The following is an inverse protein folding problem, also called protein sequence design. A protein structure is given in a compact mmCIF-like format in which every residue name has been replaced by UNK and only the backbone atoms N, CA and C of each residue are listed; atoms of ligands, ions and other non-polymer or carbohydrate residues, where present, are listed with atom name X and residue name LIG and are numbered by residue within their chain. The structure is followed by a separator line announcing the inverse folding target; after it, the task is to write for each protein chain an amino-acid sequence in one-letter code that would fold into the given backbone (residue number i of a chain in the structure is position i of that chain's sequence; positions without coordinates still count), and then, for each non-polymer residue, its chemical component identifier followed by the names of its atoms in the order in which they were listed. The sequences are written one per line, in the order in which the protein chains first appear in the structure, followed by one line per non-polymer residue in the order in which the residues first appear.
data_IF_398624366174
#
_entry.id   IF_398624366174
#
_cell.length_a   1.000
_cell.length_b   1.000
_cell.length_c   1.000
_cell.angle_alpha   90.00
_cell.angle_beta   90.00
_cell.angle_gamma   90.00
#
_symmetry.space_group_name_H-M   'P 1'
#
loop_
_entity.id
_entity.type
_entity.pdbx_description
1 polymer ?
#
# COMPACT_ATOMS: atom_id res chain seq x y z
N UNK A 1 -34.71 -14.99 3.98
CA UNK A 1 -33.80 -15.42 4.57
C UNK A 1 -34.22 -15.29 6.36
N UNK A 2 -33.92 -16.98 6.59
CA UNK A 2 -34.30 -18.07 7.39
C UNK A 2 -34.25 -17.51 9.21
N UNK A 3 -34.82 -17.74 10.13
CA UNK A 3 -34.45 -17.43 11.33
C UNK A 3 -33.25 -17.85 12.04
N UNK A 4 -32.52 -18.20 11.62
CA UNK A 4 -31.66 -19.21 12.34
C UNK A 4 -30.54 -17.77 12.37
N UNK A 5 -30.24 -16.77 12.01
CA UNK A 5 -29.16 -15.96 12.05
C UNK A 5 -29.84 -14.59 13.14
N UNK A 6 -30.29 -14.59 14.03
CA UNK A 6 -31.03 -13.78 15.09
C UNK A 6 -30.62 -14.38 16.45
N UNK A 7 -30.16 -15.30 16.60
CA UNK A 7 -29.64 -15.79 18.17
C UNK A 7 -28.37 -15.84 18.21
N UNK A 8 -26.98 -15.32 17.20
CA UNK A 8 -25.98 -15.52 17.46
C UNK A 8 -25.56 -14.05 18.00
N UNK A 9 -26.38 -12.85 18.40
CA UNK A 9 -26.37 -11.60 18.88
C UNK A 9 -26.34 -10.96 19.79
N UNK A 10 -26.97 -11.82 20.92
CA UNK A 10 -27.33 -11.67 22.06
C UNK A 10 -26.47 -12.21 23.13
N UNK A 11 -25.60 -12.09 23.14
CA UNK A 11 -24.57 -12.07 24.27
C UNK A 11 -23.24 -11.68 24.34
N UNK A 12 -23.15 -9.93 24.75
CA UNK A 12 -22.08 -9.45 25.10
C UNK A 12 -22.61 -8.15 25.99
N UNK A 13 -23.66 -8.86 26.91
CA UNK A 13 -23.17 -7.17 27.88
C UNK A 13 -22.22 -6.79 29.20
N UNK A 14 -22.27 -6.01 29.48
CA UNK A 14 -20.74 -4.90 30.26
C UNK A 14 -21.06 -5.87 31.56
N UNK A 15 -19.80 -5.95 32.38
CA UNK A 15 -20.35 -6.11 33.76
C UNK A 15 -20.64 -5.32 34.86
N UNK A 16 -21.38 -5.80 35.50
CA UNK A 16 -21.87 -4.74 36.06
C UNK A 16 -20.78 -4.60 37.71
N UNK A 17 -20.66 -3.39 37.92
CA UNK A 17 -20.13 -2.90 39.69
C UNK A 17 -21.05 -3.28 40.47
N UNK A 18 -20.44 -4.07 41.80
CA UNK A 18 -21.02 -4.85 42.67
C UNK A 18 -20.24 -4.16 44.37
N UNK A 19 -20.66 -3.00 44.85
CA UNK A 19 -20.06 -2.82 46.10
C UNK A 19 -20.72 -3.68 47.35
N UNK A 20 -19.45 -4.05 47.72
CA UNK A 20 -19.93 -4.84 49.60
C UNK A 20 -18.92 -5.03 50.14
N UNK A 21 -18.26 -4.22 51.62
CA UNK A 21 -17.20 -5.02 52.41
C UNK A 21 -17.25 -5.55 52.99
N UNK A 22 -17.01 -6.41 53.45
CA UNK A 22 -16.30 -6.73 54.62
C UNK A 22 -14.30 -7.63 55.27
N UNK A 23 -13.96 -7.03 55.89
CA UNK A 23 -12.59 -8.05 56.53
C UNK A 23 -13.12 -8.81 57.28
N UNK A 24 -12.01 -9.52 57.95
CA UNK A 24 -10.89 -9.61 58.41
C UNK A 24 -10.00 -11.01 58.52
N UNK A 25 -9.27 -10.50 57.78
CA UNK A 25 -7.66 -11.17 58.06
C UNK A 25 -7.46 -13.16 58.35
N UNK A 26 -6.68 -13.39 57.28
CA UNK A 26 -5.59 -14.47 58.44
C UNK A 26 -4.13 -14.84 57.21
N UNK A 27 -3.02 -14.33 57.80
CA UNK A 27 -1.05 -14.11 57.02
C UNK A 27 -0.92 -15.75 56.64
N UNK A 28 -0.71 -15.69 55.04
CA UNK A 28 0.20 -16.52 54.56
C UNK A 28 1.13 -16.65 54.06
N UNK A 29 2.32 -15.96 53.72
CA UNK A 29 3.30 -15.53 52.87
C UNK A 29 3.71 -16.28 52.21
N UNK A 30 3.36 -16.69 50.66
CA UNK A 30 4.21 -17.92 49.94
C UNK A 30 5.33 -16.69 49.31
N UNK A 31 6.45 -17.09 49.04
CA UNK A 31 7.68 -16.70 48.45
C UNK A 31 7.38 -17.37 47.17
N UNK A 32 7.44 -16.66 45.90
CA UNK A 32 8.07 -17.26 44.96
C UNK A 32 8.34 -16.13 43.57
N UNK A 33 9.51 -15.56 43.58
CA UNK A 33 9.88 -14.67 42.55
C UNK A 33 9.30 -15.41 41.21
N UNK A 34 8.10 -14.46 40.26
CA UNK A 34 7.94 -14.65 39.29
C UNK A 34 8.41 -13.83 38.65
N UNK A 35 9.68 -13.89 37.86
CA UNK A 35 10.43 -13.17 36.52
C UNK A 35 9.23 -12.62 35.78
N UNK A 36 9.14 -11.02 35.79
CA UNK A 36 8.45 -10.69 35.16
C UNK A 36 8.78 -10.85 33.35
N UNK A 37 7.84 -11.51 32.89
CA UNK A 37 7.89 -12.25 31.38
C UNK A 37 7.90 -10.61 30.79
N UNK A 38 9.36 -10.13 31.07
CA UNK A 38 9.99 -8.99 29.97
C UNK A 38 9.01 -9.10 28.05
N UNK A 39 8.25 -8.78 27.82
CA UNK A 39 7.88 -8.20 26.71
C UNK A 39 8.57 -8.81 25.85
N UNK A 40 9.04 -9.36 24.71
CA UNK A 40 9.75 -9.32 23.70
C UNK A 40 9.82 -8.05 22.69
N UNK A 41 10.78 -7.17 23.10
CA UNK A 41 10.87 -5.43 22.92
C UNK A 41 10.65 -5.97 21.01
N UNK A 42 9.60 -5.08 20.43
CA UNK A 42 9.72 -5.25 18.98
C UNK A 42 11.02 -4.61 18.58
N UNK A 43 11.56 -5.51 17.68
CA UNK A 43 12.82 -4.71 17.00
C UNK A 43 12.05 -3.95 15.77
N UNK A 44 12.97 -2.95 15.68
CA UNK A 44 12.75 -1.24 15.20
C UNK A 44 13.74 -1.06 14.60
N UNK A 45 14.70 -1.65 14.51
CA UNK A 45 16.14 -1.57 13.33
C UNK A 45 15.26 -1.42 11.76
N UNK A 46 15.84 -0.26 11.41
CA UNK A 46 15.18 0.09 9.95
C UNK A 46 15.95 -0.76 9.08
N UNK A 47 15.85 -1.93 7.72
CA UNK A 47 15.88 -2.62 6.49
C UNK A 47 16.53 -1.28 5.87
N UNK A 48 17.59 -1.69 5.12
CA UNK A 48 17.83 -1.63 4.38
C UNK A 48 17.02 -2.05 2.72
N UNK A 49 17.23 -0.63 1.54
CA UNK A 49 16.52 -1.08 0.63
C UNK A 49 16.96 -2.29 -0.15
N UNK A 50 18.35 -2.04 0.08
CA UNK A 50 19.38 -3.32 -1.13
C UNK A 50 18.95 -4.70 -0.53
N UNK A 51 18.88 -4.90 0.70
CA UNK A 51 17.99 -6.12 1.07
C UNK A 51 17.20 -7.01 0.17
N UNK A 52 16.09 -5.90 -0.40
CA UNK A 52 14.98 -6.21 -1.34
C UNK A 52 15.04 -5.79 -2.74
N UNK A 53 15.56 -4.75 -3.11
CA UNK A 53 16.18 -4.08 -4.47
C UNK A 53 17.46 -4.55 -5.19
N UNK A 54 17.73 -4.69 -6.57
CA UNK A 54 18.84 -4.55 -6.40
C UNK A 54 19.60 -2.98 -7.19
N UNK A 55 18.87 -2.25 -7.41
CA UNK A 55 19.54 -0.92 -7.90
C UNK A 55 18.65 0.13 -7.13
N UNK A 56 19.08 1.39 -6.60
CA UNK A 56 18.47 2.48 -6.44
C UNK A 56 18.63 3.88 -7.54
N UNK A 57 17.85 4.40 -8.15
CA UNK A 57 18.08 5.25 -9.58
C UNK A 57 17.46 6.52 -9.42
N UNK A 58 18.30 7.37 -9.18
CA UNK A 58 18.00 8.63 -9.61
C UNK A 58 18.01 9.01 -11.34
N UNK A 59 16.53 9.70 -11.59
CA UNK A 59 16.12 9.86 -12.55
C UNK A 59 15.55 10.87 -13.19
N UNK A 60 16.34 11.98 -13.95
CA UNK A 60 15.84 13.41 -14.12
C UNK A 60 14.91 13.27 -15.19
N UNK A 61 13.24 13.73 -14.80
CA UNK A 61 12.26 13.57 -15.31
C UNK A 61 11.43 14.81 -15.02
N UNK A 62 11.58 15.53 -16.55
CA UNK A 62 10.80 17.16 -16.68
C UNK A 62 10.92 17.97 -15.74
N UNK A 63 10.65 18.30 -14.50
CA UNK A 63 11.27 18.87 -13.18
C UNK A 63 11.53 18.73 -12.27
N UNK A 64 12.10 17.30 -12.34
CA UNK A 64 12.42 16.72 -10.90
C UNK A 64 13.61 15.18 -10.96
N UNK A 65 14.15 14.85 -9.93
CA UNK A 65 14.62 13.75 -9.97
C UNK A 65 13.69 12.85 -8.91
N UNK A 66 13.82 11.74 -10.11
CA UNK A 66 12.95 10.50 -9.68
C UNK A 66 13.70 9.59 -8.69
N UNK A 67 13.12 9.10 -7.68
CA UNK A 67 13.73 7.95 -6.86
C UNK A 67 12.89 6.78 -7.94
N UNK A 68 13.96 5.43 -7.75
CA UNK A 68 13.49 4.33 -8.70
C UNK A 68 14.25 3.33 -7.64
N UNK A 69 13.44 2.34 -7.01
CA UNK A 69 14.11 1.23 -6.76
C UNK A 69 13.67 -0.04 -7.83
N UNK A 70 14.48 -0.99 -8.49
CA UNK A 70 14.25 -1.74 -9.24
C UNK A 70 14.67 -3.20 -8.87
N UNK A 71 14.23 -4.51 -9.29
CA UNK A 71 15.04 -5.59 -9.31
C UNK A 71 14.85 -6.31 -10.73
N UNK A 72 15.70 -7.34 -10.70
CA UNK A 72 15.57 -7.94 -11.98
C UNK A 72 16.11 -7.28 -13.52
N UNK A 73 16.02 -7.83 -14.75
CA UNK A 73 16.89 -7.23 -15.78
C UNK A 73 15.54 -8.19 -16.81
N UNK A 74 15.37 -9.39 -16.40
CA UNK A 74 15.19 -10.01 -17.67
C UNK A 74 13.01 -9.87 -17.36
N UNK A 75 11.83 -10.18 -18.65
CA UNK A 75 10.69 -10.64 -18.64
C UNK A 75 10.14 -9.11 -18.72
N UNK A 76 8.77 -9.11 -18.26
CA UNK A 76 7.74 -8.23 -18.35
C UNK A 76 8.06 -7.22 -17.25
N UNK A 77 7.47 -5.96 -17.40
CA UNK A 77 7.64 -5.19 -16.22
C UNK A 77 6.82 -5.42 -15.33
N UNK A 78 6.83 -5.23 -13.52
CA UNK A 78 5.55 -5.10 -12.75
C UNK A 78 6.17 -3.48 -12.40
N UNK A 79 5.16 -3.02 -12.74
CA UNK A 79 5.69 -1.43 -12.22
C UNK A 79 4.67 -1.31 -11.47
N UNK A 80 4.87 -0.77 -10.31
CA UNK A 80 4.42 -0.38 -8.59
C UNK A 80 4.12 0.62 -8.33
N UNK A 81 3.23 1.56 -8.42
CA UNK A 81 2.56 2.48 -7.96
C UNK A 81 2.08 2.50 -6.50
N UNK A 82 2.85 3.10 -5.19
CA UNK A 82 2.84 3.04 -4.01
C UNK A 82 1.39 4.59 -3.76
N UNK A 83 0.43 3.99 -2.73
CA UNK A 83 -0.56 5.31 -2.08
C UNK A 83 -0.13 6.84 -1.50
N UNK A 84 -0.55 7.53 -1.65
CA UNK A 84 -0.66 8.78 -0.93
C UNK A 84 0.47 9.03 0.74
N UNK A 85 1.21 9.15 1.05
CA UNK A 85 2.18 9.33 2.05
C UNK A 85 2.73 8.06 2.12
N UNK A 86 3.17 7.54 1.13
CA UNK A 86 3.88 5.95 1.28
C UNK A 86 5.20 6.51 0.23
N UNK A 87 5.56 5.14 -0.10
CA UNK A 87 6.90 5.41 -0.89
C UNK A 87 7.15 4.10 -1.88
N UNK A 88 8.07 4.05 -2.91
CA UNK A 88 7.83 2.90 -3.53
C UNK A 88 8.93 1.31 -3.07
N UNK A 89 9.14 1.82 -1.27
CA UNK A 89 9.60 0.82 -0.48
C UNK A 89 8.68 0.22 0.15
N UNK A 90 7.23 0.43 0.24
CA UNK A 90 6.16 -0.31 0.15
C UNK A 90 5.99 -1.46 -0.19
N UNK A 91 6.43 -1.58 -1.47
CA UNK A 91 6.14 -2.86 -2.22
C UNK A 91 7.44 -3.52 -2.23
N UNK A 92 8.59 -3.69 -1.29
CA UNK A 92 9.85 -4.57 -0.85
C UNK A 92 10.04 -5.87 -0.65
N UNK A 93 8.91 -5.89 0.38
CA UNK A 93 8.51 -7.41 1.20
C UNK A 93 8.20 -7.93 -0.26
N UNK A 94 7.18 -7.58 -1.28
CA UNK A 94 5.91 -8.39 -2.44
C UNK A 94 7.32 -8.48 -2.81
N UNK A 95 8.48 -7.23 -3.41
CA UNK A 95 9.76 -7.31 -4.54
C UNK A 95 10.11 -8.55 -4.44
N UNK A 96 10.64 -8.91 -3.03
CA UNK A 96 11.60 -10.32 -2.46
C UNK A 96 10.58 -11.78 -2.87
N UNK A 97 9.66 -11.59 -2.79
CA UNK A 97 8.24 -12.95 -2.92
C UNK A 97 7.88 -13.08 -4.32
N UNK A 98 8.14 -12.21 -4.93
CA UNK A 98 7.34 -11.96 -6.12
C UNK A 98 8.51 -12.65 -7.39
N UNK A 99 9.43 -11.83 -7.54
CA UNK A 99 10.95 -12.02 -7.92
C UNK A 99 11.63 -13.89 -8.03
N UNK A 100 11.07 -14.24 -6.64
CA UNK A 100 11.62 -15.15 -6.45
C UNK A 100 10.49 -16.50 -6.91
N UNK A 101 9.56 -16.04 -7.55
CA UNK A 101 8.20 -16.82 -8.03
C UNK A 101 8.72 -16.93 -9.41
N UNK A 102 8.80 -15.68 -10.49
CA UNK A 102 8.52 -15.22 -11.52
C UNK A 102 9.68 -14.32 -12.22
N UNK A 103 10.45 -15.16 -12.86
CA UNK A 103 11.41 -14.06 -13.93
C UNK A 103 10.44 -12.67 -14.69
N UNK A 104 10.78 -11.63 -13.82
CA UNK A 104 10.63 -10.43 -14.18
C UNK A 104 10.90 -9.21 -13.28
N UNK A 105 11.00 -7.98 -14.06
CA UNK A 105 11.63 -6.53 -13.91
C UNK A 105 10.45 -5.89 -12.94
N UNK A 106 10.72 -5.64 -11.39
CA UNK A 106 10.20 -4.86 -10.78
C UNK A 106 10.44 -3.21 -10.61
N UNK A 107 10.16 -2.33 -11.33
CA UNK A 107 10.28 -1.23 -11.27
C UNK A 107 9.29 -0.34 -10.02
N UNK A 108 9.43 0.21 -9.31
CA UNK A 108 9.01 0.79 -8.01
C UNK A 108 9.48 2.17 -7.65
N UNK A 109 8.91 3.35 -8.29
CA UNK A 109 9.43 4.37 -7.81
C UNK A 109 8.39 5.59 -6.81
N UNK A 110 9.47 5.88 -6.00
CA UNK A 110 9.00 7.18 -5.35
C UNK A 110 8.21 7.90 -6.09
N UNK A 111 6.64 8.45 -5.92
CA UNK A 111 5.85 9.36 -6.91
C UNK A 111 6.34 11.20 -6.45
N UNK A 112 5.97 11.76 -7.05
CA UNK A 112 6.30 13.52 -6.67
C UNK A 112 6.19 13.83 -5.37
N UNK A 113 6.83 14.53 -4.75
CA UNK A 113 6.42 14.78 -3.26
C UNK A 113 6.87 14.05 -2.22
N UNK A 114 6.99 12.29 -2.59
CA UNK A 114 7.39 11.02 -2.00
C UNK A 114 8.58 10.75 -1.54
N UNK A 115 8.81 9.49 -0.72
CA UNK A 115 10.02 8.77 -0.73
C UNK A 115 11.32 9.88 -0.71
N UNK A 116 12.91 9.74 -2.01
CA UNK A 116 13.49 10.41 -2.26
C UNK A 116 13.45 11.09 -3.75
N UNK A 117 12.27 11.58 -4.54
CA UNK A 117 11.74 12.19 -5.25
C UNK A 117 11.59 13.36 -4.86
N UNK A 118 12.60 14.34 -5.41
CA UNK A 118 12.22 15.57 -5.54
C UNK A 118 11.81 16.53 -6.79
N UNK A 119 10.81 17.20 -6.87
CA UNK A 119 10.48 18.26 -7.81
C UNK A 119 10.36 19.31 -7.75
N UNK A 120 10.16 20.56 -8.44
CA UNK A 120 9.93 21.96 -8.50
C UNK A 120 8.85 22.10 -7.81
N UNK A 121 7.75 21.56 -8.42
CA UNK A 121 6.44 22.24 -7.34
C UNK A 121 6.09 20.39 -6.84
N UNK A 122 6.58 20.22 -5.48
CA UNK A 122 5.93 18.70 -4.89
C UNK A 122 4.01 18.93 -4.44
N UNK A 123 3.82 20.09 -4.50
CA UNK A 123 2.09 19.84 -4.36
C UNK A 123 1.26 20.14 -5.69
N UNK A 124 1.77 20.37 -7.05
CA UNK A 124 0.99 19.60 -7.57
C UNK A 124 0.83 18.26 -8.00
N UNK A 125 -0.25 17.80 -7.05
CA UNK A 125 0.08 15.69 -7.17
C UNK A 125 -1.86 16.00 -8.00
N UNK A 126 -2.19 16.99 -9.41
CA UNK A 126 -3.12 16.62 -9.98
C UNK A 126 -3.07 15.35 -11.19
N UNK A 127 -3.90 14.67 -11.32
CA UNK A 127 -3.91 13.56 -11.72
C UNK A 127 -3.15 13.59 -13.24
N UNK A 128 -3.29 14.59 -13.76
CA UNK A 128 -2.35 14.69 -15.32
C UNK A 128 -0.95 14.72 -15.08
N UNK A 129 -0.68 15.69 -13.83
CA UNK A 129 0.89 15.59 -13.44
C UNK A 129 1.43 14.63 -13.33
N UNK A 130 0.52 13.80 -12.12
CA UNK A 130 1.17 12.37 -11.33
C UNK A 130 1.26 11.64 -12.86
N UNK A 131 0.25 11.22 -13.59
CA UNK A 131 0.11 10.38 -14.75
C UNK A 131 1.65 10.61 -15.89
N UNK A 132 1.78 12.62 -15.87
CA UNK A 132 2.83 12.69 -17.07
C UNK A 132 4.59 12.40 -16.55
N UNK A 133 4.69 11.98 -14.69
CA UNK A 133 5.44 11.68 -14.30
C UNK A 133 5.93 10.05 -14.42
N UNK A 134 4.87 9.38 -14.28
CA UNK A 134 4.89 8.04 -14.59
C UNK A 134 4.84 7.39 -15.31
N UNK A 135 4.36 8.14 -16.93
CA UNK A 135 4.62 7.79 -17.80
C UNK A 135 6.47 8.16 -18.44
N UNK A 136 6.96 9.13 -18.17
CA UNK A 136 8.36 9.51 -18.07
C UNK A 136 9.13 8.79 -17.59
N UNK A 137 9.07 8.41 -16.19
CA UNK A 137 9.58 8.02 -15.47
C UNK A 137 9.45 6.31 -16.32
N UNK A 138 8.89 5.39 -16.48
CA UNK A 138 8.75 4.49 -17.26
C UNK A 138 9.42 4.05 -18.52
N UNK A 139 9.35 5.31 -19.53
CA UNK A 139 9.84 5.44 -21.04
C UNK A 139 11.54 5.50 -20.35
N UNK A 140 11.89 6.28 -19.35
CA UNK A 140 13.19 6.52 -19.11
C UNK A 140 13.85 4.92 -18.64
N UNK A 141 12.95 4.53 -17.45
CA UNK A 141 13.66 3.06 -17.66
C UNK A 141 13.47 1.91 -18.76
N UNK A 142 12.61 1.87 -19.65
CA UNK A 142 12.65 0.99 -20.76
C UNK A 142 14.01 1.22 -22.00
N UNK A 143 14.16 2.69 -21.95
CA UNK A 143 14.85 2.92 -22.81
C UNK A 143 14.59 3.23 -24.18
N UNK A 144 13.26 3.75 -24.36
CA UNK A 144 12.77 3.47 -25.89
C UNK A 144 12.23 1.88 -26.22
N UNK A 145 12.40 0.81 -25.29
CA UNK A 145 11.97 -0.46 -25.69
C UNK A 145 10.35 -0.89 -25.66
N UNK A 146 9.67 -1.55 -25.98
CA UNK A 146 8.95 -2.07 -26.33
C UNK A 146 8.63 -2.82 -25.03
N UNK A 147 8.46 -2.51 -23.88
CA UNK A 147 8.54 -3.79 -22.79
C UNK A 147 7.35 -3.99 -22.36
N UNK A 148 6.56 -4.83 -22.22
CA UNK A 148 5.65 -5.73 -21.70
C UNK A 148 5.32 -5.04 -20.48
N UNK A 149 4.36 -4.20 -20.05
CA UNK A 149 3.86 -3.91 -18.48
C UNK A 149 2.75 -4.22 -17.79
N UNK A 150 2.98 -4.69 -16.74
CA UNK A 150 2.17 -5.09 -15.84
C UNK A 150 2.01 -3.87 -14.63
N UNK A 151 0.95 -3.09 -14.88
CA UNK A 151 1.31 -1.50 -13.38
C UNK A 151 0.01 -2.28 -13.15
N UNK A 152 0.66 -1.66 -11.45
CA UNK A 152 0.02 -2.25 -10.21
C UNK A 152 -0.44 -1.32 -9.19
N UNK A 153 -1.07 -0.72 -8.46
CA UNK A 153 -1.38 0.42 -8.02
C UNK A 153 -2.32 0.67 -6.46
N UNK A 154 -1.19 0.69 -5.59
CA UNK A 154 -2.23 0.76 -4.44
C UNK A 154 -2.83 2.19 -3.86
N UNK A 155 -3.89 2.41 -3.65
CA UNK A 155 -4.81 3.44 -3.39
C UNK A 155 -4.50 4.70 -3.93
N UNK A 156 -4.12 6.09 -4.04
CA UNK A 156 -3.44 6.28 -4.86
C UNK A 156 -3.14 5.85 -5.97
N UNK A 157 -1.63 5.85 -6.14
CA UNK A 157 -1.54 4.59 -7.08
C UNK A 157 -1.97 3.56 -7.81
N UNK A 158 -3.37 3.47 -6.94
CA UNK A 158 -4.40 2.46 -8.04
C UNK A 158 -4.68 3.73 -8.88
N UNK A 159 -5.41 4.23 -8.40
CA UNK A 159 -6.16 5.06 -9.34
C UNK A 159 -5.09 6.12 -10.63
N UNK A 160 -3.88 6.52 -10.30
CA UNK A 160 -2.99 6.75 -11.31
C UNK A 160 -2.73 5.82 -12.30
N UNK A 161 -2.64 3.99 -11.84
CA UNK A 161 -2.31 3.42 -12.79
C UNK A 161 -3.62 2.75 -13.69
N UNK A 162 -4.98 3.38 -13.35
CA UNK A 162 -5.59 3.15 -14.49
C UNK A 162 -5.96 4.76 -15.50
N UNK A 163 -5.59 5.64 -14.58
CA UNK A 163 -5.34 7.04 -15.77
C UNK A 163 -4.06 6.96 -16.80
N UNK A 164 -2.95 6.12 -16.05
CA UNK A 164 -2.20 5.81 -16.88
C UNK A 164 -2.60 4.83 -18.53
N UNK A 165 -2.97 3.79 -17.92
CA UNK A 165 -3.28 2.92 -18.91
C UNK A 165 -4.55 3.57 -19.78
N UNK A 166 -5.79 3.78 -19.25
CA UNK A 166 -6.46 4.93 -19.68
C UNK A 166 -6.00 5.81 -20.95
N UNK A 167 -5.28 6.48 -20.37
CA UNK A 167 -4.34 7.60 -21.56
C UNK A 167 -4.03 7.20 -22.16
N UNK A 168 -3.75 5.58 -22.98
CA UNK A 168 -2.88 5.12 -24.29
C UNK A 168 -1.64 5.23 -24.09
N UNK A 169 -0.70 6.04 -23.27
CA UNK A 169 0.43 6.87 -23.88
C UNK A 169 1.31 5.28 -23.84
N UNK A 170 1.36 4.32 -22.99
CA UNK A 170 2.03 3.53 -22.70
C UNK A 170 1.46 1.95 -23.38
N UNK A 171 1.51 2.00 -24.87
CA UNK A 171 1.21 1.09 -25.83
C UNK A 171 1.19 0.00 -25.07
N UNK A 172 2.53 -0.34 -23.86
CA UNK A 172 2.87 -2.04 -23.81
C UNK A 172 2.09 -2.44 -22.42
N UNK A 173 1.22 -1.80 -21.99
CA UNK A 173 0.18 -2.00 -20.70
C UNK A 173 -0.15 -3.49 -21.18
N UNK A 174 -0.05 -4.06 -20.70
CA UNK A 174 -0.87 -5.83 -20.56
C UNK A 174 -1.70 -6.16 -19.59
N UNK A 175 -1.56 -5.33 -17.79
CA UNK A 175 -2.39 -5.75 -17.46
C UNK A 175 -2.71 -4.06 -16.42
N UNK A 176 -3.47 -4.57 -15.60
CA UNK A 176 -3.57 -3.52 -14.24
C UNK A 176 -4.44 -4.08 -13.26
N UNK A 177 -3.19 -4.14 -12.26
CA UNK A 177 -4.04 -4.00 -10.60
C UNK A 177 -4.24 -2.75 -9.98
N UNK A 178 -5.44 -2.96 -9.11
CA UNK A 178 -5.90 -1.78 -8.71
C UNK A 178 -6.27 -2.56 -7.08
N UNK A 179 -5.17 -2.09 -6.02
CA UNK A 179 -5.41 -2.60 -4.52
C UNK A 179 -6.04 -1.70 -3.55
N UNK A 180 -6.81 -1.55 -3.20
CA UNK A 180 -8.20 -1.17 -2.02
C UNK A 180 -8.29 0.19 -2.63
N UNK A 181 -8.90 0.16 -3.35
CA UNK A 181 -9.50 1.26 -4.04
C UNK A 181 -10.80 0.77 -5.06
N UNK A 182 -11.84 1.37 -4.73
CA UNK A 182 -13.17 1.86 -5.33
C UNK A 182 -13.98 2.67 -4.92
N UNK A 183 -14.16 3.42 -6.19
CA UNK A 183 -14.66 4.63 -6.28
C UNK A 183 -15.39 5.74 -5.32
N UNK A 184 -16.87 4.53 -5.11
CA UNK A 184 -17.85 4.93 -3.88
C UNK A 184 -17.12 4.95 -2.85
N UNK A 185 -16.35 3.91 -2.18
CA UNK A 185 -15.77 3.98 -0.55
C UNK A 185 -14.54 4.68 -0.71
N UNK A 186 -13.78 5.28 -1.67
CA UNK A 186 -12.92 6.48 -1.86
C UNK A 186 -13.03 7.64 -1.41
N UNK A 187 -14.18 8.31 -2.02
CA UNK A 187 -14.72 9.36 -2.30
C UNK A 187 -15.87 9.57 -1.22
N UNK A 188 -16.30 8.37 0.02
CA UNK A 188 -16.71 8.18 1.18
C UNK A 188 -15.48 8.77 2.02
N UNK A 189 -14.69 7.81 1.87
CA UNK A 189 -13.40 8.17 2.84
C UNK A 189 -12.30 9.73 2.83
N UNK A 190 -12.60 10.09 1.65
CA UNK A 190 -12.00 11.22 2.49
C UNK A 190 -12.01 12.33 3.06
N UNK A 191 -13.45 12.34 3.41
CA UNK A 191 -13.38 12.97 5.06
C UNK A 191 -12.96 12.60 6.13
N UNK A 192 -12.94 11.18 6.16
CA UNK A 192 -12.27 10.52 7.12
C UNK A 192 -10.62 10.68 7.15
N UNK A 193 -9.80 10.38 6.03
CA UNK A 193 -8.43 10.42 5.64
C UNK A 193 -8.33 12.33 6.27
N UNK A 194 -8.70 13.21 6.38
CA UNK A 194 -8.21 14.44 7.17
C UNK A 194 -8.26 14.00 8.63
N UNK A 195 -9.04 13.80 9.37
CA UNK A 195 -8.84 13.32 11.07
C UNK A 195 -7.90 12.20 10.88
N UNK A 196 -7.84 11.27 10.20
CA UNK A 196 -6.60 10.61 10.18
C UNK A 196 -5.50 11.13 10.55
N UNK A 197 -5.66 11.61 8.91
CA UNK A 197 -3.54 12.43 8.72
C UNK A 197 -4.30 13.60 10.12
N UNK A 198 -4.57 14.54 10.43
CA UNK A 198 -4.20 15.21 11.90
C UNK A 198 -4.01 14.38 13.32
N UNK A 199 -4.44 13.33 13.72
CA UNK A 199 -4.44 12.23 14.68
C UNK A 199 -2.90 11.71 14.97
N UNK A 200 -2.73 11.67 13.51
CA UNK A 200 -0.73 11.05 13.74
C UNK A 200 -0.26 12.15 14.44
N UNK A 201 0.75 11.68 14.97
CA UNK A 201 1.84 12.21 15.37
C UNK A 201 2.60 13.28 14.67
N UNK A 202 2.81 13.99 14.88
CA UNK A 202 3.36 15.32 14.09
C UNK A 202 4.97 15.40 14.24
N UNK A 203 5.67 14.60 15.04
CA UNK A 203 6.84 14.44 15.05
C UNK A 203 7.37 12.82 15.75
N UNK A 204 8.66 12.62 15.51
CA UNK A 204 9.15 11.47 16.01
C UNK A 204 10.68 11.97 16.55
N UNK A 205 10.80 11.30 18.16
CA UNK A 205 12.45 11.18 18.29
C UNK A 205 13.27 10.20 17.81
N UNK A 206 13.52 9.30 16.43
CA UNK A 206 13.66 8.19 15.84
C UNK A 206 13.15 8.02 14.74
N UNK A 207 13.61 7.28 14.06
CA UNK A 207 13.32 6.58 12.83
C UNK A 207 12.70 5.29 13.34
N UNK A 208 12.74 4.58 14.73
CA UNK A 208 12.95 3.79 15.57
C UNK A 208 11.18 3.29 15.81
N UNK A 209 10.87 5.22 16.61
CA UNK A 209 9.67 5.28 17.08
C UNK A 209 8.55 5.31 16.33
N UNK A 210 9.16 6.01 14.98
CA UNK A 210 8.17 6.07 13.71
C UNK A 210 8.35 4.91 13.66
N UNK A 211 8.35 3.57 12.97
CA UNK A 211 8.34 2.25 12.80
C UNK A 211 7.89 1.81 13.88
N UNK A 212 7.96 1.62 15.67
CA UNK A 212 7.23 1.67 16.79
C UNK A 212 5.97 1.65 16.54
N UNK A 213 5.54 2.90 16.19
CA UNK A 213 4.60 3.34 16.20
C UNK A 213 3.28 3.00 14.90
N UNK A 214 4.04 2.92 13.82
CA UNK A 214 3.10 2.41 12.63
C UNK A 214 2.59 0.22 12.90
N UNK A 215 3.40 0.29 13.90
CA UNK A 215 3.43 -1.46 13.81
C UNK A 215 2.12 -1.47 15.10
N UNK A 216 2.28 -0.72 16.16
CA UNK A 216 1.30 -0.53 17.00
C UNK A 216 -0.60 0.35 16.72
N UNK A 217 0.11 1.22 16.18
CA UNK A 217 -1.57 1.96 15.54
C UNK A 217 -1.57 0.77 14.55
N UNK A 218 -1.33 0.32 14.56
CA UNK A 218 -2.19 -1.11 13.00
C UNK A 218 -2.03 -0.50 11.33
N UNK A 219 -1.11 0.83 11.57
CA UNK A 219 -0.86 1.56 9.97
C UNK A 219 -0.20 -0.03 9.01
N UNK A 220 0.53 -0.18 9.92
CA UNK A 220 1.14 -1.27 9.07
C UNK A 220 1.52 -2.37 9.99
N UNK A 221 0.74 -3.76 9.89
CA UNK A 221 0.53 -5.30 10.72
C UNK A 221 1.97 -6.32 10.43
N UNK A 222 2.55 -5.86 9.49
CA UNK A 222 4.04 -6.60 9.13
C UNK A 222 4.76 -5.36 9.36
N UNK A 223 6.02 -5.85 10.55
CA UNK A 223 7.15 -5.26 11.04
C UNK A 223 8.33 -5.10 10.33
N UNK A 224 8.33 -6.45 9.33
CA UNK A 224 9.40 -6.49 8.47
C UNK A 224 9.27 -5.33 7.14
N UNK A 225 8.03 -5.19 6.89
CA UNK A 225 7.51 -4.82 5.63
C UNK A 225 7.46 -2.64 6.51
N UNK A 226 7.07 -2.76 7.51
CA UNK A 226 7.46 -0.82 8.30
C UNK A 226 8.89 -0.95 8.41
N UNK A 227 9.59 -1.86 9.12
CA UNK A 227 10.82 -1.70 9.10
C UNK A 227 11.70 -1.03 7.73
N UNK A 228 11.43 -1.20 6.59
CA UNK A 228 12.17 -1.13 5.46
C UNK A 228 11.08 0.16 4.99
N UNK A 229 9.81 -0.09 4.70
CA UNK A 229 9.36 1.71 4.14
C UNK A 229 9.21 2.88 4.72
N UNK A 230 8.85 2.31 6.34
CA UNK A 230 8.84 4.03 7.01
C UNK A 230 9.71 5.33 6.96
N UNK A 231 10.74 4.31 6.95
CA UNK A 231 12.14 5.56 7.27
C UNK A 231 11.88 6.56 5.84
N UNK A 232 11.18 6.42 4.82
CA UNK A 232 11.07 7.09 3.41
C UNK A 232 9.66 7.50 3.55
N UNK A 233 9.12 7.75 4.87
CA UNK A 233 7.56 8.21 4.96
C UNK A 233 8.28 9.48 5.68
N UNK A 234 8.97 9.95 6.27
CA UNK A 234 9.63 11.06 7.47
C UNK A 234 10.82 11.44 6.78
N UNK A 235 11.31 12.68 7.36
CA UNK A 235 12.25 13.42 6.85
C UNK A 235 13.18 13.70 8.35
N UNK A 236 14.22 14.33 8.84
CA UNK A 236 14.31 15.28 9.51
C UNK A 236 14.73 16.06 9.91
N UNK A 237 14.16 16.43 10.83
CA UNK A 237 13.66 18.11 10.82
C UNK A 237 14.39 18.59 11.85
N UNK A 238 15.25 19.11 12.25
CA UNK A 238 16.25 19.69 13.67
C UNK A 238 16.44 18.15 13.88
N UNK A 239 16.24 18.40 14.96
CA UNK A 239 16.74 17.04 15.98
C UNK A 239 15.66 16.35 16.00
N UNK A 240 14.45 16.15 15.15
CA UNK A 240 13.19 15.36 15.10
C UNK A 240 13.22 15.25 13.96
N UNK A 241 11.85 14.07 13.89
CA UNK A 241 11.55 13.53 12.23
C UNK A 241 10.12 14.00 11.91
N UNK A 242 9.57 14.27 11.08
CA UNK A 242 8.35 14.95 10.66
C UNK A 242 8.08 14.04 9.60
N UNK A 243 6.86 13.84 8.76
CA UNK A 243 6.46 13.41 7.93
C UNK A 243 7.00 14.08 6.71
N UNK A 244 7.20 13.28 5.44
CA UNK A 244 8.07 13.97 4.29
C UNK A 244 7.36 15.01 3.50
N UNK A 245 5.67 14.39 3.09
CA UNK A 245 5.06 15.09 2.79
C UNK A 245 3.93 15.77 3.56
N UNK A 246 2.95 16.64 3.54
CA UNK A 246 1.98 16.70 4.49
C UNK A 246 0.79 16.79 3.32
N UNK A 247 0.14 15.99 3.57
CA UNK A 247 -0.61 15.11 2.54
C UNK A 247 -1.96 15.70 2.63
N UNK A 248 -2.36 16.42 3.79
CA UNK A 248 -3.49 16.77 3.61
C UNK A 248 -3.17 18.46 3.19
N UNK A 249 -2.32 18.89 2.53
CA UNK A 249 -2.28 20.00 1.50
C UNK A 249 -2.40 19.61 0.08
N UNK A 250 -2.53 18.59 -0.32
CA UNK A 250 -2.92 17.62 -1.64
C UNK A 250 -4.52 17.36 -1.83
N UNK A 251 -5.20 17.99 -0.72
CA UNK A 251 -6.37 17.64 -0.91
C UNK A 251 -7.60 18.37 -1.86
N UNK A 252 -7.19 19.37 -2.65
CA UNK A 252 -7.76 19.59 -3.54
C UNK A 252 -7.49 18.65 -4.68
N UNK A 253 -6.68 17.90 -4.60
CA UNK A 253 -6.47 16.65 -5.90
C UNK A 253 -7.16 15.25 -5.79
N UNK A 254 -7.29 14.68 -4.50
CA UNK A 254 -8.46 14.00 -4.33
C UNK A 254 -9.18 13.21 -4.82
N UNK A 255 -10.28 14.22 -5.37
CA UNK A 255 -11.19 14.21 -5.89
C UNK A 255 -11.85 13.92 -7.03
N UNK A 256 -10.28 14.54 -7.96
CA UNK A 256 -9.85 14.45 -9.35
C UNK A 256 -8.96 13.20 -9.30
N UNK A 257 -8.70 12.49 -8.30
CA UNK A 257 -7.66 11.22 -8.78
C UNK A 257 -9.01 10.05 -8.83
N UNK A 258 -10.10 9.97 -7.97
CA UNK A 258 -11.02 9.07 -7.68
C UNK A 258 -12.57 9.07 -8.55
N UNK A 259 -12.86 10.23 -8.93
CA UNK A 259 -13.77 10.52 -9.52
C UNK A 259 -14.04 10.31 -11.04
N UNK A 260 -15.01 9.01 -10.96
CA UNK A 260 -15.25 8.34 -12.88
C UNK A 260 -14.06 6.99 -12.51
N UNK A 261 -12.99 6.95 -11.84
CA UNK A 261 -12.70 6.14 -11.67
C UNK A 261 -12.81 4.71 -12.26
N UNK A 262 -13.67 4.11 -11.58
CA UNK A 262 -14.63 2.93 -11.44
C UNK A 262 -14.96 2.89 -13.34
N UNK A 263 -16.04 3.36 -14.19
CA UNK A 263 -16.05 3.54 -15.40
C UNK A 263 -14.63 3.82 -15.84
N UNK A 264 -13.07 4.16 -15.77
CA UNK A 264 -12.57 4.25 -16.70
C UNK A 264 -11.47 3.16 -16.26
N UNK A 265 -11.32 2.34 -14.99
CA UNK A 265 -11.33 1.17 -14.99
C UNK A 265 -11.52 0.40 -16.13
N UNK A 266 -12.95 -0.17 -15.91
CA UNK A 266 -14.04 -0.94 -16.81
C UNK A 266 -13.43 -0.32 -18.12
N UNK A 267 -13.13 0.46 -18.68
CA UNK A 267 -12.91 1.21 -20.00
C UNK A 267 -11.36 0.70 -20.62
N UNK A 268 -10.45 0.02 -19.74
CA UNK A 268 -9.44 -0.44 -19.78
C UNK A 268 -9.35 -1.45 -20.57
N UNK A 269 -8.83 -1.42 -22.12
CA UNK A 269 -8.73 -2.88 -22.52
C UNK A 269 -7.51 -4.23 -22.61
N UNK A 270 -7.23 -4.01 -21.51
CA UNK A 270 -6.47 -5.21 -20.82
C UNK A 270 -6.60 -6.34 -19.93
N UNK A 271 -6.17 -7.42 -19.11
CA UNK A 271 -6.96 -7.76 -18.29
C UNK A 271 -6.44 -6.64 -16.71
N UNK A 272 -7.86 -7.03 -15.89
CA UNK A 272 -7.76 -5.77 -14.44
C UNK A 272 -7.86 -7.31 -13.74
N UNK A 273 -7.13 -6.64 -12.95
CA UNK A 273 -7.49 -7.14 -11.13
C UNK A 273 -7.79 -6.26 -10.30
N UNK A 274 -8.78 -6.56 -9.27
CA UNK A 274 -8.86 -5.92 -8.66
C UNK A 274 -9.10 -6.64 -7.24
N UNK A 275 -7.64 -5.81 -6.28
CA UNK A 275 -7.53 -6.61 -4.56
C UNK A 275 -8.24 -5.77 -3.81
N UNK A 276 -8.84 -6.37 -2.51
CA UNK A 276 -9.60 -5.69 -1.49
C UNK A 276 -9.19 -6.12 -0.41
N UNK A 277 -9.05 -5.44 0.60
CA UNK A 277 -8.44 -5.59 1.94
C UNK A 277 -9.65 -5.94 2.49
N UNK A 278 -11.03 -5.25 2.87
CA UNK A 278 -12.11 -5.99 3.23
C UNK A 278 -13.01 -6.56 2.10
N UNK A 279 -14.35 -6.70 2.99
CA UNK A 279 -15.77 -6.60 2.14
C UNK A 279 -15.78 -5.22 2.18
N UNK A 280 -14.91 -4.37 1.10
CA UNK A 280 -15.66 -3.23 0.91
C UNK A 280 -16.60 -3.56 -0.01
N UNK A 281 -18.08 -2.53 -0.49
CA UNK A 281 -19.00 -2.69 -1.05
C UNK A 281 -18.18 -2.15 -2.33
N UNK A 282 -18.30 -3.13 -3.62
CA UNK A 282 -17.92 -2.09 -5.12
C UNK A 282 -19.25 -1.20 -4.83
N UNK A 283 -18.68 -0.31 -5.45
CA UNK A 283 -19.76 0.00 -6.28
C UNK A 283 -20.88 -0.06 -7.34
N UNK A 284 -21.89 0.47 -7.69
CA UNK A 284 -22.45 0.25 -8.63
C UNK A 284 -21.67 -0.25 -10.10
N UNK A 285 -20.73 0.40 -10.20
CA UNK A 285 -20.13 0.01 -11.66
C UNK A 285 -19.11 -0.83 -12.07
N UNK A 286 -19.00 -1.13 -10.49
CA UNK A 286 -18.01 -1.97 -10.47
C UNK A 286 -18.45 -3.45 -10.24
N UNK A 287 -20.14 -3.40 -9.46
CA UNK A 287 -21.17 -4.54 -9.35
C UNK A 287 -21.26 -5.18 -10.70
N UNK A 288 -21.85 -4.11 -11.58
CA UNK A 288 -22.18 -4.18 -12.78
C UNK A 288 -20.77 -5.18 -13.72
N UNK A 289 -20.08 -4.38 -13.26
CA UNK A 289 -18.76 -4.64 -14.41
C UNK A 289 -18.03 -6.23 -14.04
N UNK A 290 -18.00 -6.87 -12.62
CA UNK A 290 -17.55 -7.54 -11.59
C UNK A 290 -18.93 -9.31 -11.84
N UNK A 291 -20.34 -9.10 -12.57
CA UNK A 291 -21.30 -9.74 -12.69
C UNK A 291 -20.91 -9.78 -14.32
N UNK A 292 -20.35 -8.74 -15.02
CA UNK A 292 -19.97 -9.20 -16.53
C UNK A 292 -19.00 -10.00 -16.85
N UNK A 293 -18.17 -10.49 -15.92
CA UNK A 293 -16.71 -10.86 -15.95
C UNK A 293 -15.54 -10.23 -16.74
N UNK A 294 -15.69 -8.60 -16.46
CA UNK A 294 -14.67 -7.53 -17.03
C UNK A 294 -13.44 -7.84 -16.46
N UNK A 295 -13.35 -8.06 -14.90
CA UNK A 295 -12.17 -7.97 -14.22
C UNK A 295 -12.22 -8.95 -13.24
N UNK A 296 -10.66 -9.60 -12.57
CA UNK A 296 -10.56 -10.35 -11.75
C UNK A 296 -10.92 -10.01 -10.14
N UNK A 297 -11.33 -10.10 -9.61
CA UNK A 297 -11.50 -10.03 -7.70
C UNK A 297 -11.09 -10.42 -7.29
N UNK A 298 -10.15 -10.25 -5.91
CA UNK A 298 -9.50 -11.33 -4.94
C UNK A 298 -9.80 -10.46 -3.25
N UNK A 299 -10.32 -10.94 -2.38
CA UNK A 299 -10.17 -10.01 -1.20
C UNK A 299 -9.10 -11.05 -0.68
N UNK A 300 -8.45 -10.16 0.35
CA UNK A 300 -7.20 -10.64 1.47
C UNK A 300 -7.40 -9.76 2.80
N UNK A 301 -8.57 -10.63 3.72
CA UNK A 301 -9.20 -10.07 4.54
C UNK A 301 -8.24 -9.53 5.95
N UNK A 302 -7.34 -10.24 5.78
CA UNK A 302 -6.00 -9.91 6.75
C UNK A 302 -5.32 -9.03 7.12
N UNK A 303 -5.50 -8.22 5.79
CA UNK A 303 -4.60 -6.81 5.34
C UNK A 303 -6.02 -5.59 6.11
N UNK A 304 -5.49 -4.62 6.36
CA UNK A 304 -6.05 -3.22 6.68
C UNK A 304 -5.60 -2.72 5.18
N UNK A 305 -5.49 -1.54 5.27
CA UNK A 305 -5.25 -0.14 3.74
C UNK A 305 -4.15 -0.79 3.06
N UNK A 306 -2.89 -0.82 3.38
CA UNK A 306 -1.45 -0.83 3.02
C UNK A 306 -1.86 -2.34 2.82
N UNK A 307 -2.39 -3.24 2.08
CA UNK A 307 -2.30 -4.79 1.80
C UNK A 307 -1.01 -5.43 1.85
N UNK A 308 -0.05 -4.55 0.47
CA UNK A 308 1.19 -4.78 0.21
C UNK A 308 2.00 -4.62 1.29
N UNK A 309 2.03 -4.38 2.21
CA UNK A 309 2.54 -4.06 3.89
C UNK A 309 2.40 -5.09 4.84
N UNK A 310 1.08 -5.14 4.65
CA UNK A 310 0.29 -6.10 5.89
C UNK A 310 0.19 -7.54 5.39
N UNK A 311 0.13 -7.82 3.98
CA UNK A 311 0.03 -9.45 3.45
C UNK A 311 0.54 -9.59 2.25
N UNK A 312 2.01 -8.94 2.24
CA UNK A 312 2.58 -9.09 1.12
C UNK A 312 2.83 -10.43 0.59
N UNK A 313 3.15 -11.46 1.31
CA UNK A 313 3.21 -12.80 0.47
C UNK A 313 1.79 -13.41 -0.78
N UNK A 314 0.99 -12.84 0.61
CA UNK A 314 -0.57 -13.46 -0.06
C UNK A 314 -0.39 -12.46 -1.64
N UNK A 315 -0.50 -11.17 -1.43
CA UNK A 315 -0.52 -10.25 -2.67
C UNK A 315 0.59 -10.75 -3.43
N UNK A 316 1.66 -10.98 -3.30
CA UNK A 316 3.02 -11.68 -4.64
C UNK A 316 2.37 -12.68 -5.00
N UNK A 317 1.43 -13.71 -3.86
CA UNK A 317 0.93 -15.46 -5.01
C UNK A 317 -0.31 -14.46 -5.52
N UNK A 318 -0.98 -13.25 -5.23
CA UNK A 318 -2.31 -13.42 -6.01
C UNK A 318 -1.85 -12.32 -7.44
N UNK A 319 -0.81 -11.50 -7.42
CA UNK A 319 -0.55 -11.20 -8.62
C UNK A 319 0.35 -11.83 -9.83
N UNK A 320 1.38 -13.12 -9.17
CA UNK A 320 2.05 -13.95 -9.90
C UNK A 320 0.89 -15.19 -10.02
N UNK A 321 -0.40 -15.12 -9.52
CA UNK A 321 -1.16 -16.17 -10.27
C UNK A 321 -1.92 -15.67 -11.50
N UNK A 322 -2.58 -14.18 -11.30
CA UNK A 322 -2.66 -13.07 -12.37
C UNK A 322 -1.93 -13.13 -13.58
N UNK A 323 -0.45 -13.07 -13.57
CA UNK A 323 0.44 -13.12 -14.00
C UNK A 323 0.43 -14.22 -14.90
N UNK A 324 0.25 -15.34 -14.26
CA UNK A 324 0.80 -16.90 -15.03
C UNK A 324 -1.04 -16.59 -15.57
N UNK A 325 -1.80 -16.44 -15.29
CA UNK A 325 -3.28 -16.90 -15.76
C UNK A 325 -3.50 -16.35 -17.03
N UNK A 326 -3.11 -14.59 -17.00
CA UNK A 326 -3.11 -14.35 -18.18
C UNK A 326 -1.42 -13.93 -19.31
N UNK A 327 -0.69 -15.05 -18.93
CA UNK A 327 0.47 -15.59 -19.95
C UNK A 327 1.53 -14.29 -20.15
N UNK A 328 1.52 -13.63 -18.91
CA UNK A 328 2.24 -12.36 -18.93
C UNK A 328 3.73 -12.82 -18.82
N UNK A 329 4.06 -13.70 -17.93
CA UNK A 329 5.75 -14.16 -17.43
C UNK A 329 5.92 -15.30 -17.70
N UNK A 330 6.93 -15.93 -17.11
CA UNK A 330 7.04 -17.22 -17.08
C UNK A 330 7.94 -17.38 -15.76
N UNK A 331 7.35 -18.90 -14.81
CA UNK A 331 8.14 -19.13 -13.60
C UNK A 331 9.32 -18.85 -13.22
N UNK A 332 9.86 -18.56 -12.60
CA UNK A 332 11.24 -18.59 -12.60
C UNK A 332 11.95 -19.67 -12.16
N UNK A 333 13.65 -19.71 -13.56
CA UNK A 333 13.98 -20.77 -13.67
C UNK A 333 15.01 -21.13 -12.03
N UNK A 334 14.76 -22.06 -12.07
CA UNK A 334 15.84 -22.67 -10.52
C UNK A 334 16.57 -23.72 -10.56
#
# INVERSE_FOLDING_TARGET
MSSLRKEVLARKGLPTVSEDGSNVAAETVPSTSKGLRRGTMMDVTPLEWNEFFDRKLSLNVSDGVFCVYTKGDVGPIFYMLHGGGYSGLTWAVVTEKLSSQLQCRIVAPDLRGHGDTSTTDEQDLSTERQTEDIVEIHKNICAGEATPTFIIGHSMGGALAVHVAASGRLKTVIGIAVIDVVEGTAMEALTTMKHFLKSRPQKFGSVGAAVEWCCKSGTAKNSRAARVSMPAQIKKTGDLYTWRIDLSKTEPHWVGWFKGLSKLFLGCRVPKLLVLAGIDRLDTDLIVGQMQGKFQETILPKAGHAVQEDSPEDLADTLAGFAFRNRFCRPADF
#
